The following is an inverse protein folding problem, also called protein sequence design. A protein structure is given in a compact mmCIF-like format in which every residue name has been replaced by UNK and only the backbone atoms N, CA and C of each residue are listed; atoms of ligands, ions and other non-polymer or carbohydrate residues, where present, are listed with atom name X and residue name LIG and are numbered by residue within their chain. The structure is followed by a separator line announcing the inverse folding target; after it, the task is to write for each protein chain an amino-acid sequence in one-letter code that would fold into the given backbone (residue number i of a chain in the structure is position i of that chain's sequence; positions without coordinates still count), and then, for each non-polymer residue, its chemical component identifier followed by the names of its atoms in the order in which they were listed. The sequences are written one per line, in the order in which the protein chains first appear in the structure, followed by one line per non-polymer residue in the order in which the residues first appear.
data_IF_110340987389
#
_entry.id   IF_110340987389
#
_cell.length_a   1.000
_cell.length_b   1.000
_cell.length_c   1.000
_cell.angle_alpha   90.00
_cell.angle_beta   90.00
_cell.angle_gamma   90.00
#
_symmetry.space_group_name_H-M   'P 1'
#
loop_
_entity.id
_entity.type
_entity.pdbx_description
1 polymer ?
#
# COMPACT_ATOMS: atom_id res chain seq x y z
N UNK A 1 22.25 8.29 4.26
CA UNK A 1 21.36 6.79 4.03
C UNK A 1 20.31 6.59 4.37
N UNK A 2 19.36 6.56 3.75
CA UNK A 2 18.02 6.80 4.01
C UNK A 2 17.41 5.37 4.57
N UNK A 3 16.61 5.35 5.87
CA UNK A 3 16.34 4.59 6.66
C UNK A 3 14.61 4.27 6.12
N UNK A 4 14.22 3.24 5.96
CA UNK A 4 12.77 2.89 5.15
C UNK A 4 12.02 2.13 6.19
N UNK A 5 11.15 2.26 6.96
CA UNK A 5 10.60 1.75 7.97
C UNK A 5 8.88 0.85 7.22
N UNK A 6 8.54 0.15 7.33
CA UNK A 6 7.42 -0.64 6.63
C UNK A 6 7.02 -1.60 7.35
N UNK A 7 5.71 -2.22 7.04
CA UNK A 7 5.07 -3.35 7.75
C UNK A 7 5.14 -4.71 7.25
N UNK A 8 5.89 -5.91 8.01
CA UNK A 8 5.98 -7.11 7.82
C UNK A 8 7.49 -7.70 8.16
N UNK A 9 7.27 -8.56 7.68
CA UNK A 9 8.53 -9.28 8.02
C UNK A 9 9.91 -9.07 6.72
N UNK A 10 11.17 -9.11 6.82
CA UNK A 10 11.75 -9.26 5.23
C UNK A 10 11.58 -9.78 5.09
N UNK A 11 11.46 -9.84 3.27
CA UNK A 11 11.54 -10.53 2.30
C UNK A 11 9.75 -10.67 1.80
N UNK A 12 9.08 -9.36 2.68
CA UNK A 12 7.55 -8.88 2.27
C UNK A 12 7.07 -8.62 1.14
N UNK A 13 6.60 -8.47 1.02
CA UNK A 13 5.93 -6.95 -0.65
C UNK A 13 6.43 -5.57 -0.19
N UNK A 14 5.97 -5.32 1.00
CA UNK A 14 6.24 -4.36 1.77
C UNK A 14 7.88 -4.18 1.35
N UNK A 15 8.65 -5.01 1.95
CA UNK A 15 9.52 -4.86 1.87
C UNK A 15 10.78 -4.79 0.51
N UNK A 16 10.08 -5.38 -0.31
CA UNK A 16 10.71 -5.17 -1.91
C UNK A 16 10.04 -4.22 -2.18
N UNK A 17 9.38 -3.48 -1.99
CA UNK A 17 8.81 -1.91 -2.49
C UNK A 17 9.75 -0.81 -1.47
N UNK A 18 10.13 -0.95 -0.44
CA UNK A 18 10.94 -0.29 0.12
C UNK A 18 12.69 -0.32 -0.45
N UNK A 19 12.72 -1.51 -0.56
CA UNK A 19 14.20 -2.07 -1.60
C UNK A 19 14.74 -1.36 -2.62
N UNK A 20 13.27 -1.24 -3.49
CA UNK A 20 13.13 -0.43 -4.78
C UNK A 20 13.16 0.87 -4.75
N UNK A 21 12.43 1.57 -3.86
CA UNK A 21 12.82 3.08 -3.61
C UNK A 21 14.09 3.12 -3.28
N UNK A 22 14.35 2.57 -2.29
CA UNK A 22 16.08 2.82 -1.20
C UNK A 22 16.71 1.97 -1.35
N UNK A 23 17.60 1.60 -2.85
CA UNK A 23 18.36 0.29 -2.61
C UNK A 23 19.75 0.60 -1.74
N UNK A 24 19.82 2.02 -1.45
CA UNK A 24 21.21 2.15 -0.89
C UNK A 24 20.81 2.36 0.47
N UNK A 25 19.36 1.86 1.12
CA UNK A 25 18.97 2.51 2.60
C UNK A 25 19.57 1.21 2.91
N UNK A 26 18.67 2.04 4.69
CA UNK A 26 19.16 0.65 5.28
C UNK A 26 16.90 0.07 5.54
N UNK A 27 16.72 -0.44 6.09
CA UNK A 27 15.62 -1.31 6.19
C UNK A 27 14.90 -1.71 7.50
N UNK A 28 13.78 -1.16 8.19
CA UNK A 28 13.32 -1.41 9.35
C UNK A 28 12.03 -2.07 9.27
N UNK A 29 12.39 -3.05 9.45
CA UNK A 29 10.91 -4.14 9.42
C UNK A 29 10.02 -3.96 11.13
N UNK A 30 8.44 -3.31 10.81
CA UNK A 30 7.72 -3.20 11.91
C UNK A 30 6.60 -4.40 11.97
N UNK A 31 6.01 -4.66 13.22
CA UNK A 31 5.01 -5.34 13.38
C UNK A 31 3.61 -4.95 12.77
N UNK A 32 3.78 -3.86 12.53
CA UNK A 32 2.26 -3.40 12.21
C UNK A 32 2.54 -1.87 11.31
N UNK A 33 1.39 -1.04 11.06
CA UNK A 33 1.02 -0.26 10.20
C UNK A 33 1.64 1.28 11.17
N UNK A 34 1.30 0.90 12.32
CA UNK A 34 1.28 2.28 13.33
C UNK A 34 2.45 2.35 13.88
N UNK A 35 3.14 1.11 13.86
CA UNK A 35 4.49 0.94 14.63
C UNK A 35 5.54 1.57 13.17
N UNK A 36 5.32 1.36 11.93
CA UNK A 36 5.75 1.88 10.87
C UNK A 36 5.76 3.35 10.58
N UNK A 37 4.66 4.27 11.18
CA UNK A 37 4.46 5.40 10.84
C UNK A 37 5.06 6.12 12.19
N UNK A 38 5.11 5.22 13.37
CA UNK A 38 5.94 5.95 14.77
C UNK A 38 7.38 6.09 14.49
N UNK A 39 8.11 4.89 13.69
CA UNK A 39 9.29 4.87 13.81
C UNK A 39 9.42 6.29 12.92
N UNK A 40 8.70 6.77 12.24
CA UNK A 40 8.94 8.24 11.53
C UNK A 40 8.73 8.67 12.14
N UNK A 41 8.37 9.21 12.64
CA UNK A 41 7.59 10.34 13.80
C UNK A 41 8.26 10.73 14.61
N UNK A 42 8.67 9.30 15.52
CA UNK A 42 9.81 9.30 16.23
C UNK A 42 11.12 9.66 15.84
N UNK A 43 11.04 9.56 14.98
CA UNK A 43 13.31 9.86 13.94
C UNK A 43 13.81 8.58 14.06
N UNK A 44 13.24 6.98 14.11
CA UNK A 44 13.83 6.26 14.15
C UNK A 44 14.17 5.40 12.92
N UNK A 45 13.05 5.90 11.91
CA UNK A 45 13.58 5.68 10.45
C UNK A 45 12.71 6.93 9.73
N UNK A 46 13.39 7.85 7.90
CA UNK A 46 13.46 8.80 7.82
C UNK A 46 12.23 8.74 7.10
N UNK A 47 11.51 7.59 6.34
CA UNK A 47 10.75 7.44 5.70
C UNK A 47 9.68 6.10 6.05
N UNK A 48 8.04 6.38 5.61
CA UNK A 48 7.21 4.66 5.69
C UNK A 48 7.33 4.50 4.59
N UNK A 49 7.54 3.09 4.14
CA UNK A 49 6.78 2.71 2.87
C UNK A 49 5.55 1.98 3.16
N UNK A 50 4.08 2.28 2.67
CA UNK A 50 2.94 1.90 3.25
C UNK A 50 1.97 1.56 2.34
N UNK A 51 1.40 0.41 2.39
CA UNK A 51 0.69 -0.21 0.95
C UNK A 51 -0.83 0.55 1.35
N UNK A 52 -1.53 1.21 0.14
CA UNK A 52 -2.89 1.64 -0.02
C UNK A 52 -3.99 1.12 -0.09
N UNK A 53 -3.49 1.13 -1.53
CA UNK A 53 -4.25 -0.03 -2.27
C UNK A 53 -3.83 -1.07 -2.86
N UNK A 54 -4.50 -2.36 -3.44
CA UNK A 54 -4.27 -3.10 -4.13
C UNK A 54 -5.37 -3.42 -5.32
N UNK A 55 -5.30 -4.20 -6.34
CA UNK A 55 -5.55 -3.95 -7.70
C UNK A 55 -7.10 -5.30 -7.55
N UNK A 56 -6.62 -6.28 -6.61
CA UNK A 56 -7.11 -7.39 -6.65
C UNK A 56 -8.10 -7.25 -4.92
N UNK A 57 -7.59 -6.84 -4.01
CA UNK A 57 -8.40 -6.76 -2.51
C UNK A 57 -8.40 -5.52 -2.42
N UNK A 58 -8.84 -4.88 -3.46
CA UNK A 58 -9.35 -3.13 -3.04
C UNK A 58 -8.17 -2.61 -1.84
N UNK A 59 -8.88 -1.32 -1.16
CA UNK A 59 -8.17 -0.80 -0.40
C UNK A 59 -7.86 -1.39 1.54
N UNK A 60 -6.53 -0.76 1.54
CA UNK A 60 -6.18 -1.19 2.75
C UNK A 60 -6.24 -0.34 4.16
N UNK A 61 -7.26 -0.78 4.28
CA UNK A 61 -8.40 -0.38 5.27
C UNK A 61 -7.79 0.22 7.26
N UNK A 62 -6.52 -0.67 7.22
CA UNK A 62 -6.11 0.41 8.44
C UNK A 62 -5.26 1.39 8.54
N UNK A 63 -4.63 1.63 7.16
CA UNK A 63 -3.75 2.46 6.62
C UNK A 63 -4.46 3.74 6.84
N UNK A 64 -5.62 3.49 5.91
CA UNK A 64 -6.72 4.69 5.86
C UNK A 64 -7.27 5.82 7.06
N UNK A 65 -7.32 4.95 8.24
CA UNK A 65 -7.23 5.46 9.44
C UNK A 65 -6.20 6.11 9.91
N UNK A 66 -5.30 5.92 9.91
CA UNK A 66 -4.00 6.16 10.27
C UNK A 66 -3.42 7.13 9.84
N UNK A 67 -3.43 7.12 8.58
CA UNK A 67 -2.96 8.56 7.65
C UNK A 67 -3.19 9.74 7.96
N UNK A 68 -4.69 10.03 8.42
CA UNK A 68 -5.22 11.30 9.07
C UNK A 68 -4.13 12.08 10.18
N UNK A 69 -4.05 10.86 11.38
CA UNK A 69 -3.62 11.05 12.25
C UNK A 69 -2.33 11.17 12.55
N UNK A 70 -1.70 10.81 11.55
CA UNK A 70 -0.08 10.28 11.46
C UNK A 70 0.76 11.60 12.08
N UNK A 71 0.19 12.61 11.40
CA UNK A 71 0.97 13.67 11.19
C UNK A 71 1.66 13.94 9.99
N UNK A 72 2.34 12.87 9.22
CA UNK A 72 3.24 12.45 8.17
C UNK A 72 2.60 13.47 6.93
N UNK A 73 3.62 13.11 5.86
CA UNK A 73 3.03 13.81 4.10
C UNK A 73 3.28 12.78 3.50
N UNK A 74 2.56 12.45 2.54
CA UNK A 74 3.08 11.27 1.44
C UNK A 74 4.19 12.29 0.18
N UNK A 75 5.27 11.96 -0.02
CA UNK A 75 6.10 12.71 -0.85
C UNK A 75 6.53 11.74 -2.28
N UNK A 76 5.77 10.36 -2.13
CA UNK A 76 6.02 9.81 -3.45
C UNK A 76 4.82 8.54 -3.09
N UNK A 77 4.63 7.84 -4.85
CA UNK A 77 4.48 6.57 -4.72
C UNK A 77 5.25 5.59 -5.67
N UNK A 78 4.31 4.46 -5.25
CA UNK A 78 5.46 3.05 -5.91
C UNK A 78 4.42 2.14 -5.86
N UNK A 79 4.53 1.30 -7.76
CA UNK A 79 3.30 0.59 -7.68
C UNK A 79 4.53 -0.96 -8.07
N UNK A 80 4.00 -1.92 -7.17
CA UNK A 80 4.61 -3.05 -7.48
C UNK A 80 3.96 -4.25 -7.78
N UNK A 81 4.18 -4.85 -9.12
CA UNK A 81 3.31 -6.15 -9.39
C UNK A 81 3.80 -6.90 -8.44
N UNK A 82 2.31 -7.84 -7.60
CA UNK A 82 2.67 -8.78 -6.66
C UNK A 82 2.90 -9.92 -7.28
N UNK A 83 4.06 -10.74 -6.91
CA UNK A 83 3.95 -11.77 -7.29
C UNK A 83 4.58 -12.74 -6.48
N UNK A 84 3.99 -14.14 -6.25
CA UNK A 84 4.03 -15.14 -5.34
C UNK A 84 4.47 -16.24 -6.01
N UNK A 85 5.70 -16.84 -5.23
CA UNK A 85 6.16 -18.08 -5.31
C UNK A 85 6.00 -19.45 -4.79
N UNK A 86 5.34 -20.66 -5.15
CA UNK A 86 5.38 -21.54 -3.89
C UNK A 86 6.63 -22.40 -3.83
N UNK A 87 6.97 -22.17 -2.32
CA UNK A 87 8.70 -22.22 -2.09
C UNK A 87 8.85 -23.14 -1.10
N UNK A 88 9.31 -24.43 -0.73
CA UNK A 88 9.81 -25.18 0.31
C UNK A 88 11.11 -25.49 1.20
N UNK A 89 11.92 -26.34 1.99
CA UNK A 89 12.61 -26.81 1.92
C UNK A 89 13.51 -27.41 0.86
N UNK A 90 14.78 -26.90 1.30
CA UNK A 90 15.93 -27.38 -0.26
C UNK A 90 16.01 -28.96 -0.32
N UNK A 91 15.78 -29.25 -1.66
CA UNK A 91 15.67 -30.31 -2.32
C UNK A 91 13.78 -30.96 -2.11
N UNK A 92 13.16 -30.20 -1.53
CA UNK A 92 11.61 -30.75 -1.14
C UNK A 92 11.28 -31.31 -3.10
N UNK A 93 9.99 -31.77 -3.35
CA UNK A 93 9.79 -32.17 -4.55
C UNK A 93 7.99 -31.46 -4.59
N UNK A 94 7.01 -31.01 -5.25
CA UNK A 94 6.00 -31.06 -5.38
C UNK A 94 4.85 -32.32 -4.61
N UNK A 95 5.31 -33.17 -5.58
CA UNK A 95 4.62 -34.51 -4.97
C UNK A 95 4.68 -34.93 -3.28
N UNK A 96 5.56 -34.21 -2.85
CA UNK A 96 5.83 -34.63 -1.37
C UNK A 96 5.02 -33.21 -0.35
N UNK A 97 4.66 -32.59 -1.41
CA UNK A 97 3.91 -31.33 -0.34
C UNK A 97 2.61 -31.86 -0.08
N UNK A 98 1.96 -31.66 1.24
CA UNK A 98 1.02 -31.63 1.74
C UNK A 98 -0.29 -30.40 2.48
N UNK A 99 0.57 -29.34 2.35
CA UNK A 99 0.51 -28.05 3.39
C UNK A 99 0.95 -27.22 2.72
N UNK A 100 0.19 -25.67 2.06
CA UNK A 100 0.77 -24.43 2.04
C UNK A 100 -0.14 -23.71 2.90
N UNK A 101 1.37 -22.98 3.27
CA UNK A 101 1.40 -21.52 4.75
C UNK A 101 1.39 -20.23 3.56
N UNK A 102 0.58 -19.62 4.08
CA UNK A 102 0.69 -18.30 3.55
C UNK A 102 -0.66 -17.16 4.56
N UNK A 103 -0.04 -15.71 4.04
CA UNK A 103 -1.61 -15.00 4.95
C UNK A 103 -2.69 -15.26 3.96
N UNK A 104 -3.61 -15.18 4.42
CA UNK A 104 -5.15 -15.33 3.66
C UNK A 104 -5.61 -14.61 2.65
N UNK A 105 -4.86 -13.86 2.47
CA UNK A 105 -4.88 -13.09 0.90
C UNK A 105 -3.96 -13.89 0.06
N UNK A 106 -3.00 -14.28 0.14
CA UNK A 106 -2.05 -14.70 -0.95
C UNK A 106 -2.91 -15.88 -0.99
N UNK A 107 -3.30 -17.09 0.02
CA UNK A 107 -3.96 -17.77 -0.50
C UNK A 107 -5.47 -17.91 -1.37
N UNK A 108 -6.08 -16.72 -1.07
CA UNK A 108 -7.41 -16.00 -1.86
C UNK A 108 -6.59 -15.90 -2.80
N UNK A 109 -5.12 -15.67 -3.42
CA UNK A 109 -4.67 -15.33 -4.70
C UNK A 109 -4.33 -16.18 -5.81
N UNK A 110 -3.94 -17.14 -5.18
CA UNK A 110 -3.23 -18.48 -5.40
C UNK A 110 -4.16 -20.01 -5.12
N UNK A 111 -5.61 -20.07 -5.75
CA UNK A 111 -6.53 -21.12 -5.50
C UNK A 111 -6.06 -22.03 -6.56
N UNK A 112 -6.05 -21.27 -7.95
CA UNK A 112 -5.78 -22.18 -8.76
C UNK A 112 -4.36 -23.57 -8.41
N UNK A 113 -3.09 -23.11 -8.22
CA UNK A 113 -2.71 -23.51 -7.91
C UNK A 113 -2.48 -24.49 -6.83
N UNK A 114 -3.50 -24.00 -5.61
CA UNK A 114 -3.87 -24.96 -4.56
C UNK A 114 -4.64 -26.19 -4.62
N UNK A 115 -5.54 -25.84 -5.89
CA UNK A 115 -6.36 -26.85 -6.18
C UNK A 115 -6.23 -28.11 -7.11
N UNK A 116 -5.04 -27.52 -7.84
CA UNK A 116 -3.98 -28.35 -8.86
C UNK A 116 -3.27 -29.66 -7.43
N UNK A 117 -2.32 -28.81 -6.97
CA UNK A 117 -1.80 -29.59 -5.89
C UNK A 117 -2.55 -30.60 -5.02
N UNK A 118 -4.02 -30.22 -4.83
CA UNK A 118 -5.00 -30.76 -3.77
C UNK A 118 -4.37 -30.64 -2.38
N UNK A 119 -3.41 -29.40 -1.87
CA UNK A 119 -2.81 -29.46 -0.80
C UNK A 119 -3.98 -28.65 0.54
N UNK A 120 -3.36 -28.87 1.42
CA UNK A 120 -4.24 -28.23 2.30
C UNK A 120 -3.78 -26.41 2.62
N UNK A 121 -4.17 -25.37 2.48
CA UNK A 121 -4.20 -24.53 2.87
C UNK A 121 -4.29 -23.89 4.71
N UNK A 122 -2.92 -23.62 5.40
CA UNK A 122 -2.26 -22.84 6.14
C UNK A 122 -2.53 -21.59 6.47
N UNK A 123 -3.17 -20.92 7.25
CA UNK A 123 -3.13 -19.42 7.46
C UNK A 123 -2.17 -19.83 8.32
N UNK A 124 -1.13 -18.03 8.13
CA UNK A 124 -0.16 -17.02 8.82
C UNK A 124 -0.30 -15.80 8.39
N UNK A 125 0.42 -15.55 9.86
CA UNK A 125 0.17 -13.69 9.82
C UNK A 125 0.46 -13.41 8.77
N UNK A 126 1.59 -13.64 8.44
CA UNK A 126 1.94 -12.84 7.51
C UNK A 126 3.02 -13.85 5.77
N UNK A 127 2.97 -13.43 4.74
CA UNK A 127 3.53 -14.43 3.80
C UNK A 127 4.61 -14.77 3.74
N UNK A 128 6.39 -13.51 4.10
CA UNK A 128 7.19 -13.93 4.69
C UNK A 128 7.42 -14.76 6.01
N UNK A 129 6.69 -14.08 6.60
CA UNK A 129 6.84 -14.72 7.72
C UNK A 129 6.19 -16.64 7.61
N UNK A 130 4.96 -17.04 6.57
CA UNK A 130 5.47 -17.97 5.95
C UNK A 130 6.28 -18.83 5.39
N UNK A 131 6.79 -18.08 5.30
CA UNK A 131 8.10 -18.86 4.63
C UNK A 131 9.48 -18.71 5.31
N UNK A 132 9.47 -18.46 6.38
CA UNK A 132 10.52 -18.59 7.83
C UNK A 132 9.68 -19.49 8.45
N UNK A 133 8.70 -19.91 8.74
CA UNK A 133 8.04 -20.80 9.23
C UNK A 133 8.45 -22.18 8.82
N UNK A 134 8.19 -22.05 7.36
CA UNK A 134 8.72 -23.45 6.83
C UNK A 134 9.67 -23.35 6.53
N UNK A 135 11.05 -22.66 6.11
CA UNK A 135 12.36 -23.32 6.94
C UNK A 135 12.92 -22.95 7.83
N UNK A 136 12.28 -22.97 9.41
CA UNK A 136 12.28 -23.54 10.51
C UNK A 136 11.77 -24.99 11.13
N UNK A 137 10.69 -25.24 10.49
CA UNK A 137 9.58 -26.97 10.05
C UNK A 137 10.91 -27.69 9.54
N UNK A 138 11.79 -27.43 8.87
CA UNK A 138 12.61 -28.37 7.91
C UNK A 138 11.70 -29.61 7.52
N UNK A 139 10.54 -29.72 7.27
CA UNK A 139 9.40 -30.52 6.65
C UNK A 139 9.11 -30.55 5.34
N UNK A 140 9.76 -31.41 4.35
CA UNK A 140 9.60 -31.21 2.94
C UNK A 140 7.46 -31.54 2.65
N UNK A 141 7.21 -32.23 3.66
CA UNK A 141 5.33 -31.74 3.56
C UNK A 141 4.70 -31.01 3.20
N UNK A 142 5.73 -29.24 3.79
CA UNK A 142 4.81 -27.93 3.69
C UNK A 142 5.88 -26.98 2.76
N UNK A 143 4.63 -26.41 2.59
CA UNK A 143 5.64 -25.05 1.57
C UNK A 143 5.08 -23.78 2.02
N UNK A 144 5.18 -22.91 1.57
CA UNK A 144 4.47 -21.75 1.31
C UNK A 144 4.48 -20.87 0.64
N UNK A 145 3.57 -19.70 0.28
CA UNK A 145 3.11 -19.11 -0.96
C UNK A 145 3.67 -17.99 -0.22
N UNK A 146 5.03 -17.53 -1.02
CA UNK A 146 5.26 -15.87 -0.70
C UNK A 146 6.11 -15.48 -1.69
N UNK A 147 6.47 -13.96 -1.24
CA UNK A 147 7.35 -13.34 -2.66
C UNK A 147 8.40 -13.46 -3.02
N UNK A 148 9.07 -13.86 -4.30
CA UNK A 148 10.04 -14.07 -4.69
C UNK A 148 11.34 -13.88 -3.92
N UNK A 149 11.28 -12.75 -3.35
CA UNK A 149 13.00 -12.51 -2.51
C UNK A 149 12.82 -12.78 -1.03
N UNK A 150 11.73 -13.36 -0.59
CA UNK A 150 11.81 -14.90 0.39
C UNK A 150 12.53 -16.03 0.45
N UNK A 151 12.50 -16.60 -0.97
CA UNK A 151 13.17 -18.06 -0.96
C UNK A 151 14.84 -17.86 -0.21
N UNK A 152 15.36 -16.94 -1.30
CA UNK A 152 16.83 -16.34 -0.96
C UNK A 152 17.20 -16.11 0.35
N UNK A 153 15.92 -15.56 0.63
CA UNK A 153 16.09 -15.11 2.46
C UNK A 153 16.37 -15.98 3.48
N UNK A 154 15.38 -17.05 3.24
CA UNK A 154 15.14 -18.08 3.97
C UNK A 154 15.25 -19.14 4.07
N UNK A 155 16.33 -19.36 2.72
CA UNK A 155 17.15 -20.82 2.48
C UNK A 155 16.26 -21.58 1.72
N UNK A 156 14.68 -21.51 1.03
CA UNK A 156 14.09 -22.24 0.59
C UNK A 156 13.85 -22.39 -1.18
N UNK A 157 13.96 -23.60 -1.49
CA UNK A 157 14.07 -23.46 -3.32
C UNK A 157 12.05 -23.35 -3.58
N UNK A 158 12.50 -22.71 -4.87
CA UNK A 158 11.34 -22.57 -5.69
C UNK A 158 10.67 -23.63 -6.14
N UNK A 159 9.80 -24.21 -5.54
CA UNK A 159 9.01 -25.15 -6.09
C UNK A 159 8.53 -24.98 -7.60
N UNK A 160 7.66 -23.97 -7.43
CA UNK A 160 6.96 -23.30 -8.91
C UNK A 160 6.87 -21.68 -8.71
N UNK A 161 7.28 -20.99 -9.73
CA UNK A 161 7.22 -19.83 -9.68
C UNK A 161 5.76 -18.92 -10.17
N UNK A 162 5.55 -18.08 -9.51
CA UNK A 162 4.54 -16.99 -10.16
C UNK A 162 3.11 -17.68 -10.79
N UNK A 163 2.77 -18.06 -9.34
CA UNK A 163 1.55 -19.05 -9.11
C UNK A 163 0.27 -17.96 -8.97
N UNK A 164 0.32 -16.97 -8.45
CA UNK A 164 -0.86 -15.73 -8.28
C UNK A 164 -1.86 -16.17 -9.98
N UNK A 165 -3.48 -16.40 -9.25
CA UNK A 165 -4.17 -16.48 -9.98
C UNK A 165 -4.53 -15.46 -11.29
N UNK A 166 -4.36 -14.08 -11.15
CA UNK A 166 -4.03 -13.06 -11.83
C UNK A 166 -2.71 -11.82 -11.71
N UNK A 167 -1.88 -12.05 -12.82
CA UNK A 167 -0.92 -11.58 -13.24
C UNK A 167 -0.75 -9.99 -13.26
N UNK A 168 -1.86 -9.53 -13.17
CA UNK A 168 -1.83 -8.00 -13.27
C UNK A 168 -2.22 -7.23 -11.74
N UNK A 169 -1.90 -8.54 -11.05
CA UNK A 169 -2.30 -7.74 -9.47
C UNK A 169 -1.28 -6.72 -8.68
N UNK A 170 -1.61 -5.92 -8.79
CA UNK A 170 -0.89 -4.62 -8.07
C UNK A 170 -1.44 -3.75 -7.42
N UNK A 171 0.04 -3.79 -6.45
CA UNK A 171 -0.07 -3.06 -5.03
C UNK A 171 0.29 -1.46 -4.88
N UNK A 172 -0.30 -0.88 -4.87
CA UNK A 172 0.39 0.73 -4.40
C UNK A 172 0.82 0.92 -3.34
N UNK A 173 1.92 1.39 -3.29
CA UNK A 173 2.95 1.91 -1.94
C UNK A 173 2.65 3.14 -1.82
N UNK A 174 2.43 3.71 -0.93
CA UNK A 174 3.15 5.67 -0.58
C UNK A 174 4.16 5.78 0.26
N UNK A 175 4.92 6.73 -0.29
CA UNK A 175 5.93 6.84 0.93
C UNK A 175 6.09 8.14 1.57
N UNK A 176 5.53 8.17 2.98
CA UNK A 176 5.36 9.13 4.24
C UNK A 176 6.95 9.35 5.32
N UNK A 177 6.98 11.05 4.78
CA UNK A 177 7.87 11.55 5.74
C UNK A 177 7.26 12.68 6.75
N UNK A 178 7.96 12.67 7.75
CA UNK A 178 7.76 14.44 8.47
C UNK A 178 7.95 15.57 8.10
N UNK A 179 8.61 15.50 6.66
CA UNK A 179 8.72 16.86 5.69
C UNK A 179 7.96 16.99 5.24
N UNK A 180 7.81 17.73 5.05
CA UNK A 180 6.02 18.56 4.06
C UNK A 180 6.82 18.78 2.36
N UNK A 181 7.72 18.00 1.96
CA UNK A 181 8.66 18.15 0.69
C UNK A 181 7.51 18.26 -0.81
N UNK A 182 7.06 19.18 -0.99
CA UNK A 182 6.07 19.24 -2.07
C UNK A 182 7.08 18.90 -3.13
N UNK A 183 6.43 18.37 -4.24
CA UNK A 183 6.96 18.38 -5.54
C UNK A 183 7.04 19.88 -6.09
N UNK A 184 8.38 20.12 -6.72
CA UNK A 184 8.26 21.25 -7.36
C UNK A 184 7.22 21.23 -8.77
N UNK A 185 6.45 22.64 -8.79
CA UNK A 185 5.43 22.76 -10.28
C UNK A 185 6.70 23.07 -11.19
N UNK A 186 6.51 22.29 -11.62
CA UNK A 186 7.69 21.85 -13.32
C UNK A 186 6.66 21.37 -14.36
N UNK A 187 5.25 21.34 -14.47
CA UNK A 187 4.51 21.09 -15.41
C UNK A 187 4.28 19.31 -15.61
N UNK A 188 5.72 18.62 -15.01
CA UNK A 188 5.58 17.22 -15.13
C UNK A 188 4.15 16.73 -14.15
N UNK A 189 4.00 15.78 -14.67
CA UNK A 189 2.55 15.24 -13.84
C UNK A 189 2.56 14.55 -12.44
N UNK A 190 1.86 15.49 -11.75
CA UNK A 190 1.30 15.09 -10.09
C UNK A 190 0.58 15.14 -9.70
N UNK A 191 0.43 14.25 -8.68
CA UNK A 191 -0.50 14.13 -8.19
C UNK A 191 -1.06 14.62 -6.54
N UNK A 192 -1.71 15.17 -6.39
CA UNK A 192 -2.66 15.64 -4.83
C UNK A 192 -3.19 14.83 -4.18
N UNK A 193 -2.70 14.77 -2.69
CA UNK A 193 -3.77 13.65 -1.91
C UNK A 193 -3.88 14.66 -0.61
N UNK A 194 -5.51 14.42 -0.40
CA UNK A 194 -5.70 15.53 0.63
C UNK A 194 -6.93 14.77 1.62
N UNK A 195 -7.08 15.29 2.64
CA UNK A 195 -8.34 15.15 3.64
C UNK A 195 -9.16 16.63 3.22
N UNK A 196 -10.42 15.98 3.51
CA UNK A 196 -11.39 17.25 3.70
C UNK A 196 -12.61 16.76 4.49
N UNK A 197 -13.76 17.70 5.11
CA UNK A 197 -14.21 17.48 5.64
C UNK A 197 -16.12 18.08 5.85
N UNK A 198 -16.82 17.80 5.46
CA UNK A 198 -18.01 18.70 4.86
C UNK A 198 -18.85 17.83 6.54
N UNK A 199 -19.99 19.34 6.38
CA UNK A 199 -20.64 19.19 7.63
C UNK A 199 -22.56 18.38 7.04
N UNK A 200 -22.72 17.72 7.56
CA UNK A 200 -23.74 16.62 7.97
C UNK A 200 -25.31 17.24 7.09
N UNK A 201 -24.98 17.82 6.36
CA UNK A 201 -26.40 18.29 5.15
C UNK A 201 -26.73 18.13 3.75
N UNK A 202 -27.90 18.46 3.84
CA UNK A 202 -28.43 17.81 2.14
C UNK A 202 -27.47 18.57 0.90
N UNK A 203 -26.92 17.74 -0.01
CA UNK A 203 -25.98 18.18 -0.68
C UNK A 203 -24.39 18.77 -0.22
N UNK A 204 -24.00 18.57 0.64
CA UNK A 204 -22.75 18.96 1.11
C UNK A 204 -21.14 18.39 0.24
N UNK A 205 -21.39 17.11 0.50
CA UNK A 205 -20.41 16.52 -0.71
C UNK A 205 -20.60 17.01 -1.99
N UNK A 206 -21.50 17.19 -2.66
CA UNK A 206 -21.80 17.66 -4.01
C UNK A 206 -21.48 19.03 -4.30
N UNK A 207 -21.59 19.73 -3.33
CA UNK A 207 -20.98 21.04 -3.77
C UNK A 207 -19.29 21.76 -3.22
N UNK A 208 -19.09 20.56 -2.37
CA UNK A 208 -17.44 20.10 -2.11
C UNK A 208 -16.79 20.10 -3.21
N UNK A 209 -17.32 19.06 -3.88
CA UNK A 209 -16.79 18.36 -5.34
C UNK A 209 -17.26 19.19 -6.43
N UNK A 210 -17.56 19.75 -6.50
CA UNK A 210 -18.33 20.76 -7.67
C UNK A 210 -17.33 21.67 -8.12
N UNK A 211 -16.32 21.95 -7.23
CA UNK A 211 -15.23 22.59 -7.98
C UNK A 211 -14.12 21.66 -9.16
N UNK A 212 -13.58 20.82 -8.53
CA UNK A 212 -13.27 20.06 -9.46
C UNK A 212 -13.92 19.76 -10.53
N UNK A 213 -14.71 19.32 -11.02
CA UNK A 213 -15.74 18.91 -12.02
C UNK A 213 -16.01 20.55 -12.71
N UNK A 214 -16.19 21.54 -12.15
CA UNK A 214 -16.05 22.85 -13.17
C UNK A 214 -14.39 22.93 -13.40
N UNK A 215 -13.72 22.98 -12.62
CA UNK A 215 -12.02 23.36 -13.20
C UNK A 215 -11.86 22.02 -13.85
N UNK A 216 -12.19 21.39 -14.63
CA UNK A 216 -12.03 20.20 -15.04
C UNK A 216 -10.42 19.55 -14.54
N UNK A 217 -10.76 19.52 -13.71
CA UNK A 217 -9.35 18.37 -12.41
C UNK A 217 -10.55 16.95 -12.27
N UNK A 218 -9.18 15.79 -12.51
CA UNK A 218 -9.71 14.71 -12.58
C UNK A 218 -9.26 14.55 -10.86
N UNK A 219 -10.39 13.74 -10.39
CA UNK A 219 -10.34 13.14 -8.90
C UNK A 219 -9.78 11.16 -9.60
N UNK A 220 -8.67 11.10 -9.07
CA UNK A 220 -8.61 9.47 -9.53
C UNK A 220 -9.03 8.22 -8.14
N UNK A 221 -9.25 8.79 -6.77
CA UNK A 221 -9.96 8.28 -5.85
C UNK A 221 -10.15 9.28 -4.46
N UNK A 222 -11.63 8.32 -4.42
CA UNK A 222 -12.53 9.23 -3.05
C UNK A 222 -13.04 8.21 -2.04
N UNK A 223 -12.43 8.16 -0.69
CA UNK A 223 -12.63 7.29 0.18
C UNK A 223 -13.55 7.62 1.00
N UNK A 224 -14.66 7.74 1.77
CA UNK A 224 -15.18 8.09 3.40
C UNK A 224 -14.99 7.72 4.16
N UNK A 225 -14.73 8.64 5.36
CA UNK A 225 -14.78 8.08 6.90
C UNK A 225 -15.34 8.72 8.00
N UNK A 226 -16.12 7.57 8.27
CA UNK A 226 -17.33 8.47 9.38
C UNK A 226 -16.06 8.59 11.26
N UNK A 227 -16.20 10.20 11.62
CA UNK A 227 -15.83 10.71 12.69
C UNK A 227 -16.73 10.61 13.74
N UNK A 228 -16.16 10.30 14.82
CA UNK A 228 -16.71 9.99 16.16
C UNK A 228 -17.66 9.17 16.34
N UNK A 229 -18.35 9.40 17.51
CA UNK A 229 -19.48 7.83 18.22
C UNK A 229 -20.51 8.13 18.02
N UNK A 230 -20.45 9.75 17.01
CA UNK A 230 -22.21 9.73 16.68
C UNK A 230 -22.07 9.26 14.82
N UNK A 231 -21.58 9.04 14.28
CA UNK A 231 -20.98 9.00 13.03
C UNK A 231 -21.84 9.57 11.81
N UNK A 232 -21.92 10.89 12.29
CA UNK A 232 -22.43 12.21 11.99
C UNK A 232 -21.75 13.17 11.31
N UNK A 233 -20.16 12.72 11.21
CA UNK A 233 -19.31 13.49 10.81
C UNK A 233 -18.51 12.74 9.34
N UNK A 234 -18.52 13.36 8.33
CA UNK A 234 -17.91 12.51 7.48
C UNK A 234 -16.74 13.17 7.12
N UNK A 235 -15.45 12.33 6.94
CA UNK A 235 -14.37 12.91 6.83
C UNK A 235 -14.06 12.07 4.99
N UNK A 236 -13.56 12.77 4.04
CA UNK A 236 -13.25 12.19 2.74
C UNK A 236 -11.42 12.70 2.46
N UNK A 237 -11.33 11.33 2.01
CA UNK A 237 -9.40 11.26 1.37
C UNK A 237 -10.07 11.21 -0.52
N UNK A 238 -9.34 12.35 -0.62
CA UNK A 238 -9.53 12.23 -2.52
C UNK A 238 -7.85 12.80 -2.80
N UNK A 239 -7.84 12.23 -4.72
CA UNK A 239 -6.57 12.19 -4.73
C UNK A 239 -6.75 12.76 -6.27
N UNK A 240 -6.13 13.97 -6.48
CA UNK A 240 -6.54 14.76 -7.76
C UNK A 240 -5.20 14.78 -8.42
N UNK A 241 -4.83 14.99 -10.08
CA UNK A 241 -4.27 14.45 -10.82
C UNK A 241 -3.90 16.68 -11.07
N UNK A 242 -2.63 16.65 -10.67
CA UNK A 242 -2.12 18.31 -10.96
C UNK A 242 -1.81 18.83 -9.94
N UNK A 243 -1.04 19.79 -9.80
CA UNK A 243 0.28 20.14 -8.99
C UNK A 243 -1.05 21.98 -7.99
N UNK A 244 -1.01 22.00 -6.49
CA UNK A 244 -2.24 23.15 -6.15
C UNK A 244 -1.82 24.27 -6.73
N UNK A 245 -0.54 24.83 -7.55
CA UNK A 245 -0.21 25.56 -7.91
C UNK A 245 -0.73 25.93 -9.68
N UNK A 246 -0.96 24.98 -9.88
CA UNK A 246 -1.88 25.01 -11.40
C UNK A 246 -2.94 26.03 -11.14
N UNK A 247 -3.49 26.57 -11.98
CA UNK A 247 -4.67 27.51 -11.95
C UNK A 247 -6.29 26.59 -11.54
N UNK A 248 -6.20 25.97 -13.02
CA UNK A 248 -7.58 25.08 -12.36
C UNK A 248 -7.39 24.40 -11.08
N UNK A 249 -6.43 23.60 -10.45
CA UNK A 249 -6.25 23.12 -9.12
C UNK A 249 -6.81 24.17 -7.91
N UNK A 250 -5.79 25.32 -8.23
CA UNK A 250 -5.75 26.22 -7.38
C UNK A 250 -7.39 26.23 -6.87
N UNK A 251 -8.40 27.04 -8.25
CA UNK A 251 -9.81 27.52 -8.23
C UNK A 251 -10.49 25.80 -7.75
N UNK A 252 -10.33 24.65 -8.17
CA UNK A 252 -11.02 23.67 -7.28
C UNK A 252 -11.03 23.75 -5.95
N UNK A 253 -9.43 23.70 -5.64
CA UNK A 253 -9.17 24.02 -3.88
C UNK A 253 -9.74 25.23 -3.08
N UNK A 254 -10.03 25.91 -3.98
CA UNK A 254 -10.94 26.99 -3.32
C UNK A 254 -12.03 26.72 -2.98
N UNK A 255 -12.69 26.60 -4.22
CA UNK A 255 -13.71 26.27 -3.96
C UNK A 255 -14.10 24.84 -3.03
N UNK A 256 -13.49 23.64 -2.75
CA UNK A 256 -13.38 22.66 -1.81
C UNK A 256 -13.64 23.48 -0.42
N UNK A 257 -12.29 24.15 0.21
CA UNK A 257 -12.32 25.38 0.86
C UNK A 257 -13.52 26.15 1.28
N UNK A 258 -14.28 26.43 0.62
CA UNK A 258 -15.54 27.30 0.90
C UNK A 258 -16.72 26.23 1.83
N UNK A 259 -16.65 25.15 0.99
CA UNK A 259 -17.80 24.47 1.46
C UNK A 259 -17.63 23.05 2.44
N UNK A 260 -16.27 23.14 2.71
CA UNK A 260 -15.63 22.48 4.01
C UNK A 260 -15.40 22.89 4.84
N UNK A 261 -15.27 22.49 6.09
CA UNK A 261 -15.14 22.62 7.44
C UNK A 261 -13.55 22.24 7.59
N UNK A 262 -13.01 21.69 6.88
CA UNK A 262 -11.50 21.27 6.99
C UNK A 262 -10.83 21.09 5.86
N UNK A 263 -10.04 21.71 5.21
CA UNK A 263 -9.25 20.58 4.53
C UNK A 263 -7.58 20.51 4.70
N UNK A 264 -6.85 19.78 4.28
CA UNK A 264 -5.60 19.49 4.71
C UNK A 264 -5.31 18.29 3.59
N UNK A 265 -4.05 19.24 2.93
CA UNK A 265 -2.96 18.34 1.71
C UNK A 265 -2.11 17.46 2.89
N UNK A 266 -1.70 16.39 2.35
CA UNK A 266 -1.48 15.35 2.62
C UNK A 266 0.03 15.17 2.25
N UNK A 267 0.06 15.91 0.80
CA UNK A 267 1.00 15.50 -0.17
C UNK A 267 1.06 15.85 -1.38
N UNK A 268 1.95 16.24 -2.04
CA UNK A 268 1.97 17.05 -3.31
C UNK A 268 3.01 16.29 -3.96
N UNK A 269 2.96 14.95 -4.77
CA UNK A 269 4.58 14.21 -5.32
C UNK A 269 4.15 13.90 -7.13
N UNK A 270 5.42 13.54 -7.62
CA UNK A 270 5.26 13.19 -8.72
C UNK A 270 4.29 11.90 -9.37
N UNK A 271 3.85 11.84 -10.24
CA UNK A 271 3.22 10.78 -10.72
C UNK A 271 3.82 9.75 -10.83
N UNK A 272 3.84 8.75 -10.40
CA UNK A 272 4.26 7.68 -11.25
C UNK A 272 4.45 6.96 -12.06
N UNK A 273 4.66 6.54 -13.38
CA UNK A 273 4.32 6.23 -14.59
C UNK A 273 3.49 5.35 -14.57
N UNK A 274 2.88 4.31 -13.89
CA UNK A 274 1.84 3.68 -13.82
C UNK A 274 0.60 4.00 -14.18
N UNK A 275 0.52 5.43 -13.65
CA UNK A 275 -0.61 5.97 -14.07
C UNK A 275 -0.67 6.44 -15.15
N UNK A 276 0.31 6.97 -15.97
CA UNK A 276 0.39 7.24 -17.31
C UNK A 276 -0.10 5.95 -18.72
N UNK A 277 0.00 5.06 -18.01
CA UNK A 277 -0.26 3.99 -19.07
C UNK A 277 -1.56 3.77 -18.92
N UNK A 278 -2.59 3.78 -18.35
CA UNK A 278 -3.66 3.94 -18.63
C UNK A 278 -4.47 5.34 -19.37
#
# INVERSE_FOLDING_TARGET
MTTAAYQGEPGSNSATAARALYPDGSELACTGFEQALDAVTLGAADVAVIPVDNSAAGRVADVHHLLPESGLFIVAEYFLAIRFDLMGVPGATLDQVECVRSHVHALGQCRKVLREGGWRALVSDDTAGAAREVAELGDPRHAALAPPAAAGLYGLDVLRAEVEDDPDNTTRFVVLSRDATLAPHTGEPTMTSLFFSVRNIPSALYKALGGFASSGVNLTKIESYQIGAGLNASRFYVEIEGHPDDERVALALHELRFFSTEVRVLGVYPAHPHRLKN
#
